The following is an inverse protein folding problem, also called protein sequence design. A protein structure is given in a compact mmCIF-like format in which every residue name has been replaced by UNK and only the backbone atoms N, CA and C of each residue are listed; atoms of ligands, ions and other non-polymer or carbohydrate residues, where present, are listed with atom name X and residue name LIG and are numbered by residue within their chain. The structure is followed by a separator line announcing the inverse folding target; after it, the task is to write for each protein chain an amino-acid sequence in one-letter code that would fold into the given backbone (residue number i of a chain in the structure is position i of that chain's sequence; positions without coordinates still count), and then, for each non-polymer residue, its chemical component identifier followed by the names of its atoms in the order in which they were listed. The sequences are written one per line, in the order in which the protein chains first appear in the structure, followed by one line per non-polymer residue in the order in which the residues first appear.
data_IF_708541084250
#
_entry.id   IF_708541084250
#
_cell.length_a   1.000
_cell.length_b   1.000
_cell.length_c   1.000
_cell.angle_alpha   90.00
_cell.angle_beta   90.00
_cell.angle_gamma   90.00
#
_symmetry.space_group_name_H-M   'P 1'
#
loop_
_entity.id
_entity.type
_entity.pdbx_description
1 polymer ?
#
# COMPACT_ATOMS: atom_id res chain seq x y z
N UNK A 1 -11.38 3.85 12.12
CA UNK A 1 -10.71 4.63 11.16
C UNK A 1 -8.78 4.92 11.82
N UNK A 2 -8.17 5.09 11.03
CA UNK A 2 -6.86 5.64 11.64
C UNK A 2 -6.81 6.70 11.65
N UNK A 3 -6.73 7.65 12.37
CA UNK A 3 -6.53 8.96 12.26
C UNK A 3 -5.84 9.60 11.83
N UNK A 4 -6.19 9.68 10.10
CA UNK A 4 -5.21 10.42 9.27
C UNK A 4 -4.72 11.73 9.75
N UNK A 5 -5.55 12.80 10.68
CA UNK A 5 -5.32 13.92 11.37
C UNK A 5 -4.27 14.33 11.74
N UNK A 6 -3.93 13.23 12.72
CA UNK A 6 -2.52 13.13 13.75
C UNK A 6 -0.93 12.76 13.09
N UNK A 7 -0.90 12.15 11.85
CA UNK A 7 0.42 11.55 11.68
C UNK A 7 0.79 12.94 10.95
N UNK A 8 0.34 13.55 9.98
CA UNK A 8 1.00 14.78 9.12
C UNK A 8 2.23 15.91 9.91
N UNK A 9 1.29 16.42 11.03
CA UNK A 9 1.21 17.40 11.93
C UNK A 9 2.78 16.66 12.45
N UNK A 10 2.38 15.43 13.07
CA UNK A 10 3.58 15.10 13.95
C UNK A 10 4.80 14.46 12.95
N UNK A 11 4.80 13.97 11.74
CA UNK A 11 5.80 13.90 10.87
C UNK A 11 6.76 15.30 10.48
N UNK A 12 5.66 16.18 10.19
CA UNK A 12 5.95 17.60 10.23
C UNK A 12 7.17 17.98 11.38
N UNK A 13 6.55 18.05 12.48
CA UNK A 13 7.39 18.01 13.77
C UNK A 13 9.05 17.02 14.04
N UNK A 14 8.72 16.25 13.57
CA UNK A 14 9.64 15.68 13.82
C UNK A 14 10.72 15.37 12.69
N UNK A 15 10.61 16.31 11.14
CA UNK A 15 11.26 16.39 10.60
C UNK A 15 12.62 16.47 10.38
N UNK A 16 13.70 16.18 9.60
CA UNK A 16 14.98 16.97 10.07
C UNK A 16 15.22 17.88 8.79
N UNK A 17 14.26 18.11 8.24
CA UNK A 17 14.32 19.38 7.42
C UNK A 17 13.58 20.40 8.21
N UNK A 18 14.79 21.58 8.16
CA UNK A 18 14.42 22.73 9.29
C UNK A 18 12.94 23.33 8.50
N UNK A 19 12.96 23.49 7.30
CA UNK A 19 11.34 24.51 7.14
C UNK A 19 10.18 23.56 7.50
N UNK A 20 10.48 22.19 6.91
CA UNK A 20 9.37 21.66 7.59
C UNK A 20 8.89 21.48 9.51
N UNK A 21 10.19 21.16 9.61
CA UNK A 21 9.79 21.52 11.36
C UNK A 21 9.34 22.59 11.99
N UNK A 22 9.71 23.72 10.98
CA UNK A 22 8.70 24.72 11.41
C UNK A 22 7.77 24.91 11.34
N UNK A 23 6.98 24.50 9.89
CA UNK A 23 5.68 24.22 9.34
C UNK A 23 4.96 23.74 10.44
N UNK A 24 5.40 22.71 10.69
CA UNK A 24 4.81 21.89 11.79
C UNK A 24 4.65 22.24 13.18
N UNK A 25 5.55 22.61 13.55
CA UNK A 25 5.68 24.05 15.57
C UNK A 25 4.56 24.93 14.98
N UNK A 26 4.36 25.35 13.73
CA UNK A 26 2.89 26.49 13.59
C UNK A 26 1.60 26.29 13.04
N UNK A 27 1.67 24.68 12.49
CA UNK A 27 0.40 23.46 12.19
C UNK A 27 -0.13 23.10 13.55
N UNK A 28 -1.67 24.21 13.84
CA UNK A 28 -2.32 23.78 14.88
C UNK A 28 -3.41 23.06 14.19
N UNK A 29 -3.84 21.79 14.98
CA UNK A 29 -4.91 20.56 14.93
C UNK A 29 -6.18 21.14 15.92
N UNK A 30 -7.40 21.71 15.30
CA UNK A 30 -8.33 21.78 16.00
C UNK A 30 -8.64 20.17 16.70
N UNK A 31 -8.48 19.52 18.09
CA UNK A 31 -8.51 18.42 19.03
C UNK A 31 -9.88 18.44 19.45
N UNK A 32 -11.06 19.59 19.42
CA UNK A 32 -12.27 19.73 19.91
C UNK A 32 -13.30 19.77 18.68
N UNK A 33 -13.74 18.80 18.46
CA UNK A 33 -14.30 18.80 16.95
C UNK A 33 -15.51 18.57 17.38
N UNK A 34 -16.54 19.64 17.84
CA UNK A 34 -17.93 19.58 17.78
C UNK A 34 -18.79 19.03 17.03
N UNK A 35 -19.67 18.09 16.45
CA UNK A 35 -20.17 17.11 15.25
C UNK A 35 -21.27 18.35 14.70
N UNK A 36 -21.63 19.06 15.53
CA UNK A 36 -22.57 20.18 15.04
C UNK A 36 -22.52 21.53 14.00
N UNK A 37 -20.66 22.23 14.65
CA UNK A 37 -19.76 22.96 14.01
C UNK A 37 -18.09 22.62 14.08
N UNK A 38 -17.69 21.92 13.22
CA UNK A 38 -16.38 21.53 13.57
C UNK A 38 -15.57 22.47 13.26
N UNK A 39 -15.88 23.65 12.84
CA UNK A 39 -15.55 24.86 11.90
C UNK A 39 -15.20 26.11 12.82
N UNK A 40 -16.53 26.19 13.83
CA UNK A 40 -16.49 27.37 14.94
C UNK A 40 -15.16 27.83 15.30
N UNK A 41 -14.40 27.32 16.62
CA UNK A 41 -13.21 27.55 16.58
C UNK A 41 -12.00 28.02 15.30
N UNK A 42 -12.05 27.62 15.02
CA UNK A 42 -10.85 27.40 13.30
C UNK A 42 -11.26 28.64 12.85
N UNK A 43 -12.93 29.03 12.29
CA UNK A 43 -13.31 30.45 11.65
C UNK A 43 -13.14 31.30 12.67
N UNK A 44 -13.58 31.52 13.84
CA UNK A 44 -13.21 32.38 14.63
C UNK A 44 -11.59 32.75 14.83
N UNK A 45 -10.91 32.12 14.76
CA UNK A 45 -9.50 32.48 14.07
C UNK A 45 -9.05 33.30 13.21
N UNK A 46 -9.41 32.55 11.84
CA UNK A 46 -9.30 32.83 10.58
C UNK A 46 -9.80 34.58 10.55
N UNK A 47 -11.27 35.00 10.62
CA UNK A 47 -11.51 36.01 11.15
C UNK A 47 -10.83 37.10 12.05
N UNK A 48 -10.00 36.72 13.08
CA UNK A 48 -8.87 37.04 13.58
C UNK A 48 -7.63 37.89 13.18
N UNK A 49 -7.77 37.19 11.71
CA UNK A 49 -6.62 37.40 11.34
C UNK A 49 -5.28 36.69 11.70
N UNK A 50 -5.17 35.98 12.54
CA UNK A 50 -3.86 34.74 13.22
C UNK A 50 -3.82 33.69 12.51
N UNK A 51 -5.07 33.06 11.74
CA UNK A 51 -4.66 31.74 11.46
C UNK A 51 -5.31 31.45 9.89
N UNK A 52 -4.64 30.73 9.19
CA UNK A 52 -5.27 29.99 7.73
C UNK A 52 -5.75 28.73 7.95
N UNK A 53 -7.08 28.45 7.65
CA UNK A 53 -7.38 27.35 7.79
C UNK A 53 -6.99 26.75 6.32
N UNK A 54 -6.87 25.25 6.84
CA UNK A 54 -6.33 24.11 5.60
C UNK A 54 -7.65 23.12 5.62
N UNK A 55 -8.34 23.32 4.57
CA UNK A 55 -9.30 22.35 4.86
C UNK A 55 -9.11 21.15 3.93
N UNK A 56 -8.56 19.77 4.04
CA UNK A 56 -8.28 18.74 3.15
C UNK A 56 -9.64 18.68 1.75
N UNK A 57 -10.70 18.39 2.42
CA UNK A 57 -11.73 18.34 1.57
C UNK A 57 -11.80 19.65 0.72
N UNK A 58 -11.53 20.50 0.77
CA UNK A 58 -11.85 21.88 -0.19
C UNK A 58 -10.53 21.79 -1.31
N UNK A 59 -9.89 21.16 -1.59
CA UNK A 59 -8.55 21.10 -2.04
C UNK A 59 -9.31 20.21 -3.24
N UNK A 60 -9.85 18.82 -2.26
CA UNK A 60 -10.23 17.86 -3.67
C UNK A 60 -11.41 18.08 -3.98
N UNK A 61 -12.29 19.16 -3.49
CA UNK A 61 -13.35 19.62 -4.52
C UNK A 61 -13.09 20.51 -5.14
N UNK A 62 -11.79 21.35 -4.92
CA UNK A 62 -11.76 21.98 -6.03
C UNK A 62 -10.84 21.69 -7.32
N UNK A 63 -9.90 20.76 -7.01
CA UNK A 63 -9.03 19.97 -7.96
C UNK A 63 -10.20 18.28 -8.61
N UNK A 64 -11.34 17.87 -8.02
CA UNK A 64 -12.75 17.92 -8.81
C UNK A 64 -12.91 18.67 -9.71
N UNK A 65 -14.02 19.79 -8.90
CA UNK A 65 -14.35 20.81 -10.02
C UNK A 65 -13.71 21.05 -11.55
N UNK A 66 -12.27 21.36 -11.02
CA UNK A 66 -11.38 21.71 -12.22
C UNK A 66 -11.41 20.98 -13.06
N UNK A 67 -11.25 20.09 -13.01
CA UNK A 67 -10.97 18.15 -13.87
C UNK A 67 -12.16 17.46 -14.01
N UNK A 68 -13.53 18.52 -13.87
CA UNK A 68 -14.63 18.10 -14.09
C UNK A 68 -15.64 16.63 -13.91
N UNK A 69 -14.79 15.99 -12.73
CA UNK A 69 -14.50 14.80 -12.42
C UNK A 69 -16.05 14.93 -10.71
N UNK A 70 -16.52 13.47 -10.99
CA UNK A 70 -17.28 13.71 -9.87
C UNK A 70 -17.16 13.09 -8.36
N UNK A 71 -17.85 13.57 -7.86
CA UNK A 71 -17.56 12.68 -6.44
C UNK A 71 -17.08 11.79 -6.07
N UNK A 72 -17.56 10.98 -6.93
CA UNK A 72 -17.30 9.21 -6.71
C UNK A 72 -15.70 8.89 -7.06
N UNK A 73 -15.00 9.16 -7.88
CA UNK A 73 -13.61 9.33 -8.67
C UNK A 73 -13.28 9.57 -7.41
N UNK A 74 -12.16 8.28 -6.93
CA UNK A 74 -11.13 8.06 -6.35
C UNK A 74 -9.78 9.12 -6.73
N UNK A 75 -9.48 10.19 -6.61
CA UNK A 75 -8.12 10.36 -6.65
C UNK A 75 -7.09 9.87 -6.05
N UNK A 76 -6.39 8.69 -6.68
CA UNK A 76 -5.19 8.18 -6.68
C UNK A 76 -4.44 9.01 -7.22
N UNK A 77 -3.82 9.86 -6.62
CA UNK A 77 -2.43 10.26 -7.38
C UNK A 77 -1.45 9.49 -6.88
N UNK A 78 -1.16 9.21 -8.28
CA UNK A 78 -0.07 8.24 -8.39
C UNK A 78 1.33 9.06 -8.30
N UNK A 79 1.41 9.85 -7.20
CA UNK A 79 2.90 10.03 -6.86
C UNK A 79 3.71 9.05 -6.09
N UNK A 80 3.59 7.89 -6.45
CA UNK A 80 4.86 6.88 -6.16
C UNK A 80 5.85 7.32 -6.44
N UNK A 81 6.64 8.48 -6.21
CA UNK A 81 7.89 9.04 -6.56
C UNK A 81 9.30 7.45 -5.87
N UNK A 82 9.11 6.77 -7.35
CA UNK A 82 9.70 5.55 -7.92
C UNK A 82 8.95 5.21 -8.94
N UNK A 83 10.20 5.62 -9.45
CA UNK A 83 10.85 5.42 -10.82
C UNK A 83 10.03 3.94 -11.37
N UNK A 84 9.34 4.89 -11.95
CA UNK A 84 8.07 3.59 -12.96
C UNK A 84 8.99 2.82 -13.86
N UNK A 85 9.91 1.97 -13.71
CA UNK A 85 10.18 0.74 -14.34
C UNK A 85 10.22 -0.60 -13.02
N UNK A 86 9.49 -0.81 -13.71
CA UNK A 86 9.44 -2.34 -13.10
C UNK A 86 10.85 -3.69 -12.94
N UNK A 87 11.70 -3.01 -11.94
CA UNK A 87 13.27 -3.64 -11.95
C UNK A 87 12.46 -5.29 -12.52
N UNK A 88 13.22 -5.84 -12.99
CA UNK A 88 13.10 -7.26 -13.09
C UNK A 88 13.53 -8.04 -11.41
N UNK A 89 14.40 -6.71 -10.36
CA UNK A 89 15.06 -7.68 -9.50
C UNK A 89 13.95 -7.88 -8.47
N UNK A 90 12.81 -7.23 -8.65
CA UNK A 90 11.41 -7.36 -7.99
C UNK A 90 10.34 -8.70 -7.87
N UNK A 91 10.78 -8.98 -9.01
CA UNK A 91 10.04 -10.41 -9.57
C UNK A 91 11.02 -11.96 -9.59
N UNK A 92 12.36 -11.41 -9.36
CA UNK A 92 13.21 -12.46 -9.15
C UNK A 92 12.46 -13.56 -8.21
N UNK A 93 12.26 -13.12 -6.90
CA UNK A 93 11.67 -13.96 -5.88
C UNK A 93 10.68 -14.82 -6.83
N UNK A 94 9.25 -14.76 -7.49
CA UNK A 94 8.49 -15.50 -8.58
C UNK A 94 9.33 -16.33 -9.09
N UNK A 95 10.35 -15.73 -9.92
CA UNK A 95 11.31 -16.74 -10.78
C UNK A 95 11.93 -18.06 -9.76
N UNK A 96 12.20 -17.62 -8.96
CA UNK A 96 13.35 -18.68 -7.75
C UNK A 96 12.20 -19.78 -7.47
N UNK A 97 10.83 -19.63 -7.01
CA UNK A 97 9.91 -20.28 -6.55
C UNK A 97 9.91 -20.83 -7.91
N UNK A 98 9.54 -20.86 -8.92
CA UNK A 98 9.22 -21.37 -9.83
C UNK A 98 10.36 -22.52 -10.41
N UNK A 99 11.12 -21.90 -10.87
CA UNK A 99 12.59 -22.98 -10.52
C UNK A 99 12.62 -24.01 -10.11
N UNK A 100 12.05 -23.71 -8.28
CA UNK A 100 12.68 -24.37 -7.74
C UNK A 100 11.36 -25.98 -7.19
N UNK A 101 10.42 -25.18 -7.74
CA UNK A 101 9.02 -26.33 -7.95
C UNK A 101 9.33 -26.99 -9.23
N UNK A 102 9.73 -26.74 -10.37
CA UNK A 102 10.01 -27.04 -11.09
C UNK A 102 11.06 -28.25 -11.14
N UNK A 103 12.26 -27.95 -10.11
CA UNK A 103 13.37 -29.08 -10.07
C UNK A 103 12.52 -29.97 -8.91
N UNK A 104 11.84 -30.14 -7.75
CA UNK A 104 11.12 -30.79 -7.03
C UNK A 104 10.08 -31.64 -8.19
N UNK A 105 9.46 -30.92 -8.66
CA UNK A 105 8.46 -32.07 -9.45
C UNK A 105 9.02 -33.23 -10.43
N UNK A 106 10.09 -32.54 -11.10
CA UNK A 106 11.00 -33.03 -12.22
C UNK A 106 11.90 -34.24 -11.35
N UNK A 107 11.96 -34.01 -10.34
CA UNK A 107 13.03 -35.29 -9.37
C UNK A 107 11.91 -36.14 -8.54
N UNK A 108 10.78 -35.59 -8.17
CA UNK A 108 9.41 -36.70 -7.69
C UNK A 108 9.16 -37.69 -9.21
N UNK A 109 9.38 -36.90 -10.46
CA UNK A 109 8.86 -38.22 -11.58
C UNK A 109 10.16 -39.09 -11.85
N UNK A 110 11.17 -38.52 -11.56
CA UNK A 110 12.43 -38.87 -12.10
C UNK A 110 12.55 -40.25 -10.69
N UNK A 111 12.53 -40.04 -9.18
CA UNK A 111 12.19 -41.46 -8.72
C UNK A 111 11.13 -42.03 -8.69
N UNK A 112 9.89 -41.69 -9.40
CA UNK A 112 8.84 -42.40 -9.29
C UNK A 112 9.13 -43.55 -10.35
N UNK A 113 9.89 -42.87 -11.69
CA UNK A 113 10.65 -43.95 -12.91
C UNK A 113 11.07 -44.90 -12.41
N UNK A 114 12.12 -44.13 -11.64
CA UNK A 114 13.25 -45.48 -11.33
C UNK A 114 12.98 -46.81 -10.14
N UNK A 115 12.04 -45.58 -9.31
CA UNK A 115 11.45 -47.19 -8.59
C UNK A 115 10.33 -48.10 -9.12
N UNK A 116 9.65 -48.06 -9.79
CA UNK A 116 8.55 -48.66 -10.97
C UNK A 116 9.92 -49.40 -11.73
N UNK A 117 10.29 -50.28 -11.43
CA UNK A 117 10.66 -51.72 -11.60
C UNK A 117 8.87 -52.49 -12.00
N UNK A 118 8.80 -53.66 -12.88
CA UNK A 118 8.15 -54.59 -12.81
C UNK A 118 7.88 -55.53 -12.24
N UNK A 119 6.74 -55.35 -11.84
CA UNK A 119 6.45 -56.57 -10.98
C UNK A 119 6.25 -57.99 -11.38
N UNK A 120 7.16 -59.42 -11.30
CA UNK A 120 6.42 -60.38 -11.12
C UNK A 120 6.05 -61.36 -12.59
N UNK A 121 6.81 -62.25 -13.06
CA UNK A 121 6.24 -63.43 -13.56
C UNK A 121 6.53 -64.89 -12.71
N UNK A 122 6.11 -65.28 -11.48
CA UNK A 122 6.13 -66.32 -11.09
C UNK A 122 5.33 -67.41 -11.94
N UNK A 123 5.88 -68.26 -13.03
CA UNK A 123 5.03 -69.39 -13.56
C UNK A 123 5.19 -70.60 -12.40
N UNK A 124 3.63 -70.36 -11.80
CA UNK A 124 3.06 -71.93 -11.59
C UNK A 124 3.04 -73.26 -12.23
N UNK A 125 3.91 -73.70 -12.82
CA UNK A 125 3.43 -75.03 -13.11
C UNK A 125 2.92 -75.75 -12.19
N UNK A 126 1.45 -75.87 -12.86
CA UNK A 126 0.82 -77.06 -12.28
C UNK A 126 0.96 -78.38 -13.09
N UNK A 127 1.52 -79.19 -12.48
CA UNK A 127 1.48 -80.93 -13.02
C UNK A 127 0.63 -81.45 -12.57
N UNK A 128 -0.38 -81.80 -13.84
CA UNK A 128 -1.61 -82.88 -13.26
C UNK A 128 -0.64 -84.54 -12.68
#
# INVERSE_FOLDING_TARGET
MADYGSFVPDALRTSQNPTLATLGKRLFLDTDLRPADPYEFLISKVFEGTHALLVVGDYLRFTQSKKKITRTTYLMDETVRGDGVLNLSHLQGAFILLVLGLGVSFLVLLLERLTKTPPYTSTTVVSQ
#
